data_IF_334894075614
#
_entry.id   IF_334894075614
#
_cell.length_a   1.000
_cell.length_b   1.000
_cell.length_c   1.000
_cell.angle_alpha   90.00
_cell.angle_beta   90.00
_cell.angle_gamma   90.00
#
_symmetry.space_group_name_H-M   'P 1'
#
loop_
_entity.id
_entity.type
_entity.pdbx_description
1 polymer ?
#
# COMPACT_ATOMS: atom_id res chain seq x y z
N UNK A 1 2.91 9.44 -14.83
CA UNK A 1 1.68 8.23 -15.51
C UNK A 1 1.12 8.77 -16.47
N UNK A 2 1.98 9.51 -17.91
CA UNK A 2 0.63 9.15 -18.83
C UNK A 2 0.91 8.38 -20.04
N UNK A 3 2.47 8.13 -20.20
CA UNK A 3 2.12 6.99 -21.28
C UNK A 3 2.49 5.32 -20.90
N UNK A 4 2.67 4.92 -19.80
CA UNK A 4 2.58 3.53 -19.54
C UNK A 4 1.81 3.00 -19.60
N UNK A 5 1.37 2.40 -20.72
CA UNK A 5 -0.03 1.64 -21.18
C UNK A 5 0.21 0.28 -20.26
N UNK A 6 -0.93 0.53 -18.95
CA UNK A 6 -1.24 -0.09 -17.86
C UNK A 6 -1.37 -1.86 -18.66
N UNK A 7 -1.50 -1.93 -19.52
CA UNK A 7 -2.21 -3.53 -20.41
C UNK A 7 -0.45 -4.13 -20.70
N UNK A 8 0.43 -3.58 -20.92
CA UNK A 8 1.56 -4.15 -21.62
C UNK A 8 2.80 -4.65 -20.29
N UNK A 9 2.19 -3.93 -19.10
CA UNK A 9 3.51 -3.99 -18.41
C UNK A 9 2.89 -4.27 -16.70
N UNK A 10 1.52 -5.40 -16.48
CA UNK A 10 0.79 -5.46 -15.94
C UNK A 10 1.40 -5.51 -14.16
N UNK A 11 2.24 -6.58 -15.15
CA UNK A 11 3.39 -7.33 -13.39
C UNK A 11 4.33 -6.26 -13.03
N UNK A 12 5.20 -5.63 -13.91
CA UNK A 12 6.42 -4.73 -13.60
C UNK A 12 5.52 -3.58 -12.95
N UNK A 13 4.48 -2.71 -13.23
CA UNK A 13 3.82 -2.00 -12.19
C UNK A 13 3.32 -2.44 -11.61
N UNK A 14 2.67 -3.77 -10.96
CA UNK A 14 2.09 -4.21 -9.47
C UNK A 14 3.72 -4.30 -8.82
N UNK A 15 4.87 -5.01 -9.06
CA UNK A 15 5.82 -4.83 -8.12
C UNK A 15 6.50 -4.08 -7.73
N UNK A 16 6.54 -2.85 -8.70
CA UNK A 16 6.86 -1.41 -8.49
C UNK A 16 6.01 -0.59 -7.58
N UNK A 17 4.76 -0.72 -7.71
CA UNK A 17 4.02 -0.41 -7.01
C UNK A 17 3.57 -0.67 -5.53
N UNK A 18 4.01 -1.86 -5.09
CA UNK A 18 4.51 -2.42 -4.00
C UNK A 18 5.70 -2.24 -3.42
N UNK A 19 6.33 -2.39 -3.67
CA UNK A 19 8.10 -1.66 -3.87
C UNK A 19 7.98 -0.04 -3.13
N UNK A 20 7.12 0.61 -3.83
CA UNK A 20 6.66 2.05 -3.59
C UNK A 20 5.77 2.19 -2.54
N UNK A 21 4.51 1.43 -2.11
CA UNK A 21 4.15 1.35 -1.16
C UNK A 21 4.77 0.95 0.15
N UNK A 22 5.83 -0.22 0.27
CA UNK A 22 6.37 -0.87 1.13
C UNK A 22 7.41 0.57 1.39
N UNK A 23 7.80 1.16 0.83
CA UNK A 23 9.33 2.06 1.56
C UNK A 23 8.48 3.16 1.72
N UNK A 24 7.41 3.52 1.21
CA UNK A 24 6.78 4.74 1.81
C UNK A 24 6.26 4.40 3.48
N UNK A 25 5.78 3.33 3.63
CA UNK A 25 5.67 3.25 5.17
C UNK A 25 6.54 3.09 5.81
N UNK A 26 7.78 2.57 5.73
CA UNK A 26 8.94 2.81 6.29
C UNK A 26 9.85 3.53 6.73
N UNK A 27 9.68 4.79 5.61
CA UNK A 27 10.08 6.02 5.58
C UNK A 27 9.30 6.65 6.85
N UNK A 28 7.82 6.50 6.41
CA UNK A 28 6.93 7.49 7.90
C UNK A 28 7.38 6.49 8.98
N UNK A 29 7.56 5.13 9.11
CA UNK A 29 7.50 4.89 10.62
C UNK A 29 8.68 5.24 11.30
N UNK A 30 10.14 5.50 10.59
CA UNK A 30 11.50 5.70 11.04
C UNK A 30 11.46 7.21 10.85
N UNK A 31 11.08 8.08 10.58
CA UNK A 31 10.77 9.37 10.62
C UNK A 31 9.73 9.99 12.19
N UNK A 32 8.74 8.62 11.91
CA UNK A 32 8.20 9.16 13.27
C UNK A 32 8.22 8.13 14.20
N UNK A 33 9.69 7.29 14.45
CA UNK A 33 9.80 6.50 15.43
C UNK A 33 9.04 5.15 15.56
N UNK A 34 8.26 4.91 14.72
CA UNK A 34 7.30 4.48 15.02
C UNK A 34 7.75 2.68 15.17
N UNK A 35 8.16 1.83 16.10
CA UNK A 35 8.67 0.59 16.23
C UNK A 35 8.50 -0.66 15.22
N UNK A 36 9.04 -0.99 14.35
CA UNK A 36 9.04 -2.35 13.46
C UNK A 36 9.55 -3.08 13.03
N UNK A 37 9.57 -4.56 13.09
CA UNK A 37 10.43 -5.38 13.02
C UNK A 37 10.45 -5.63 11.41
N UNK A 38 12.33 -5.83 11.49
CA UNK A 38 12.46 -6.10 9.55
C UNK A 38 11.79 -7.62 9.38
N UNK A 39 11.39 -8.59 10.32
CA UNK A 39 10.77 -9.48 9.49
C UNK A 39 8.99 -9.70 9.59
N UNK A 40 8.51 -8.15 10.02
CA UNK A 40 7.27 -7.32 9.99
C UNK A 40 6.90 -7.67 7.90
N UNK A 41 5.64 -8.63 7.99
CA UNK A 41 5.28 -8.28 6.50
C UNK A 41 4.55 -6.54 6.25
N UNK A 42 4.30 -6.70 5.19
CA UNK A 42 4.03 -5.24 4.72
C UNK A 42 2.77 -4.51 5.55
N UNK A 43 1.70 -5.99 5.43
CA UNK A 43 0.49 -5.61 6.34
C UNK A 43 0.34 -5.13 7.60
N UNK A 44 1.26 -5.63 8.32
CA UNK A 44 1.52 -5.37 9.75
C UNK A 44 2.36 -3.90 9.97
N UNK A 45 2.97 -3.44 8.82
CA UNK A 45 4.10 -1.95 8.67
C UNK A 45 3.06 -1.38 8.53
N UNK A 46 1.94 -1.73 8.07
CA UNK A 46 0.43 -0.12 7.27
C UNK A 46 -0.35 -0.29 7.97
N UNK A 47 -0.36 -1.96 9.26
CA UNK A 47 -1.59 -1.66 10.42
C UNK A 47 -0.83 -0.40 11.30
N UNK A 48 0.62 -0.83 11.84
CA UNK A 48 1.34 0.05 12.59
C UNK A 48 1.24 1.46 12.38
N UNK A 49 1.75 1.99 10.96
CA UNK A 49 1.42 2.97 10.32
C UNK A 49 0.30 3.99 10.64
N UNK A 50 -1.20 2.97 10.13
CA UNK A 50 -2.37 3.62 10.34
C UNK A 50 -2.99 3.62 12.14
N UNK A 51 -2.45 3.06 12.76
CA UNK A 51 -2.42 2.97 14.08
C UNK A 51 -1.96 4.57 14.75
N UNK A 52 -0.54 4.51 14.29
CA UNK A 52 0.39 6.04 14.33
C UNK A 52 -0.76 7.32 13.92
N UNK A 53 -1.18 6.79 12.77
CA UNK A 53 -1.83 8.47 12.32
C UNK A 53 -3.36 8.39 12.81
N UNK A 54 -3.70 7.43 13.60
CA UNK A 54 -4.96 7.05 14.06
C UNK A 54 -5.03 7.74 15.75
N UNK A 55 -3.99 7.17 16.32
CA UNK A 55 -3.16 8.49 17.73
C UNK A 55 -2.81 9.66 17.69
N UNK A 56 -2.16 10.09 16.68
CA UNK A 56 -1.97 11.40 16.82
C UNK A 56 -3.04 12.29 16.04
N UNK A 57 -4.56 11.56 15.80
CA UNK A 57 -5.87 12.51 15.14
C UNK A 57 -4.96 13.39 13.76
N UNK A 58 -4.37 12.45 13.12
CA UNK A 58 -3.62 13.20 11.65
C UNK A 58 -4.88 12.55 10.57
N UNK A 59 -5.65 11.25 10.96
CA UNK A 59 -6.45 10.60 9.79
C UNK A 59 -8.03 10.18 10.57
N UNK A 60 -8.69 10.71 9.54
CA UNK A 60 -9.56 10.10 9.80
C UNK A 60 -10.44 9.02 9.95
N UNK A 61 -11.62 7.85 10.60
CA UNK A 61 -11.27 6.61 10.17
C UNK A 61 -12.22 6.31 8.64
N UNK A 62 -12.29 7.54 7.71
CA UNK A 62 -12.62 7.13 6.75
C UNK A 62 -11.46 7.39 5.62
N UNK A 63 -10.53 8.25 5.83
CA UNK A 63 -9.03 8.14 5.18
C UNK A 63 -8.33 7.16 5.25
N UNK A 64 -8.58 6.01 6.86
CA UNK A 64 -7.77 4.92 6.74
C UNK A 64 -8.39 3.64 6.21
N UNK A 65 -9.74 3.93 6.17
CA UNK A 65 -10.33 2.95 5.67
C UNK A 65 -10.17 1.98 4.27
N UNK A 66 -9.76 2.90 3.49
CA UNK A 66 -9.04 1.91 2.29
C UNK A 66 -7.89 1.46 2.14
N UNK A 67 -7.08 1.66 3.39
CA UNK A 67 -5.43 0.89 3.20
C UNK A 67 -5.75 -0.43 4.67
N UNK A 68 -6.96 0.17 5.31
CA UNK A 68 -7.40 -1.00 6.91
C UNK A 68 -8.15 -2.45 5.60
N UNK A 69 -8.65 -1.91 4.69
CA UNK A 69 -9.57 -2.82 4.38
C UNK A 69 -9.00 -3.51 2.91
N UNK A 70 -7.62 -2.91 2.58
CA UNK A 70 -6.50 -3.81 1.95
C UNK A 70 -5.93 -4.53 2.61
N UNK A 71 -5.73 -4.52 3.72
CA UNK A 71 -4.75 -5.34 5.01
C UNK A 71 -5.83 -5.89 4.90
N UNK A 72 -6.75 -5.93 5.84
CA UNK A 72 -7.89 -7.48 5.90
C UNK A 72 -8.43 -8.42 5.24
N UNK A 73 -8.36 -8.09 3.95
CA UNK A 73 -8.92 -8.69 3.01
C UNK A 73 -7.89 -9.60 1.84
N UNK A 74 -7.93 -10.48 2.35
CA UNK A 74 -7.00 -11.70 1.62
C UNK A 74 -6.80 -11.59 -0.21
N UNK A 75 -8.28 -11.47 -0.20
CA UNK A 75 -8.73 -11.30 -2.00
C UNK A 75 -8.94 -9.87 -2.25
N UNK A 76 -8.60 -9.08 -1.73
CA UNK A 76 -8.47 -7.74 -2.64
C UNK A 76 -7.19 -7.59 -2.92
N UNK A 77 -7.71 -7.07 -4.16
CA UNK A 77 -6.30 -6.26 -4.94
C UNK A 77 -5.43 -6.03 -4.39
N UNK A 78 -5.02 -5.19 -3.32
CA UNK A 78 -4.66 -4.60 -2.51
C UNK A 78 -3.93 -5.35 -1.20
N UNK A 79 -4.58 -6.79 -1.31
CA UNK A 79 -3.68 -7.46 -0.06
C UNK A 79 -2.87 -7.79 -0.53
N UNK A 80 -1.21 -7.64 0.27
CA UNK A 80 0.18 -7.72 -0.13
C UNK A 80 -0.07 -8.89 -0.33
N UNK A 81 -0.39 -10.17 -0.18
CA UNK A 81 -0.43 -11.25 -0.63
C UNK A 81 -1.00 -11.65 -1.95
N UNK A 82 -2.13 -10.63 -2.57
CA UNK A 82 -2.31 -10.51 -3.78
C UNK A 82 -1.39 -9.83 -4.66
N UNK A 83 -0.53 -8.69 -4.15
CA UNK A 83 0.47 -8.53 -4.60
C UNK A 83 1.49 -9.17 -5.08
N UNK A 84 1.90 -9.79 -4.44
CA UNK A 84 2.87 -11.12 -3.95
C UNK A 84 2.52 -12.34 -4.96
N UNK A 85 1.15 -12.61 -4.82
CA UNK A 85 1.03 -13.56 -5.99
C UNK A 85 1.00 -13.18 -7.41
N UNK A 86 0.94 -11.99 -7.79
CA UNK A 86 0.94 -11.22 -8.92
C UNK A 86 2.01 -11.15 -9.84
N UNK A 87 3.38 -11.16 -8.66
CA UNK A 87 4.75 -11.49 -8.81
C UNK A 87 5.01 -12.73 -9.19
N UNK A 88 4.67 -13.35 -8.29
CA UNK A 88 5.35 -14.99 -8.08
C UNK A 88 3.92 -15.91 -8.79
N UNK A 89 2.48 -15.66 -9.51
CA UNK A 89 2.39 -16.57 -10.60
C UNK A 89 2.00 -16.24 -11.79
N UNK A 90 2.91 -16.81 -12.65
CA UNK A 90 2.73 -16.66 -13.96
C UNK A 90 1.62 -16.77 -14.77
N UNK A 91 -0.03 -17.15 -13.97
CA UNK A 91 -0.91 -16.90 -14.29
C UNK A 91 -2.29 -16.49 -13.96
N UNK A 92 -1.59 -15.57 -12.94
CA UNK A 92 -2.47 -14.82 -12.16
C UNK A 92 -1.44 -12.92 -11.97
N UNK A 93 -2.55 -12.34 -13.21
CA UNK A 93 -2.02 -11.30 -13.35
C UNK A 93 -3.38 -9.77 -12.90
N UNK A 94 -2.90 -9.10 -12.46
CA UNK A 94 -3.65 -7.85 -12.10
C UNK A 94 -4.06 -7.34 -13.65
N UNK A 95 -5.58 -7.14 -13.37
CA UNK A 95 -6.01 -6.15 -14.70
C UNK A 95 -6.00 -4.92 -14.41
N UNK A 96 -5.94 -4.02 -15.32
CA UNK A 96 -5.67 -2.11 -15.28
C UNK A 96 -6.51 -1.70 -14.94
N UNK A 97 -7.89 -2.14 -14.47
CA UNK A 97 -8.97 -1.71 -13.63
C UNK A 97 -8.28 -2.27 -11.67
N UNK A 98 -7.62 -3.30 -11.89
CA UNK A 98 -7.40 -3.83 -10.34
C UNK A 98 -6.54 -2.97 -9.67
N UNK A 99 -5.06 -2.32 -10.62
CA UNK A 99 -4.29 -1.61 -10.48
C UNK A 99 -4.87 0.03 -9.74
N UNK A 100 -5.73 0.15 -10.58
CA UNK A 100 -6.57 1.45 -10.30
C UNK A 100 -7.27 1.67 -8.74
N UNK A 101 -8.10 0.50 -8.95
CA UNK A 101 -8.86 0.19 -7.86
C UNK A 101 -7.57 0.22 -6.32
N UNK A 102 -6.51 -0.41 -6.76
CA UNK A 102 -5.31 -0.56 -5.71
C UNK A 102 -4.86 1.22 -5.52
N UNK A 103 -4.03 1.79 -6.12
CA UNK A 103 -4.20 3.13 -6.04
C UNK A 103 -5.31 4.09 -5.57
N UNK A 104 -6.76 3.87 -5.41
CA UNK A 104 -7.60 4.81 -5.34
C UNK A 104 -7.84 4.73 -3.71
N UNK A 105 -7.53 3.20 -3.30
CA UNK A 105 -7.97 3.00 -1.80
C UNK A 105 -6.61 3.40 -1.15
N UNK A 106 -4.90 3.40 -1.46
CA UNK A 106 -4.30 3.73 -0.89
C UNK A 106 -3.79 5.09 -0.40
N UNK A 107 -4.39 5.48 -1.85
CA UNK A 107 -4.02 6.77 -2.31
C UNK A 107 -3.95 8.28 -0.90
N UNK A 108 -5.06 8.55 -0.41
CA UNK A 108 -5.07 9.09 0.51
C UNK A 108 -4.38 8.64 1.76
N UNK A 109 -4.17 7.03 2.29
CA UNK A 109 -3.29 7.29 3.12
C UNK A 109 -1.91 7.60 2.80
N UNK A 110 -1.65 7.64 1.35
CA UNK A 110 -0.27 7.99 1.48
C UNK A 110 0.01 9.47 1.39
N UNK A 111 -1.14 10.48 0.74
CA UNK A 111 -1.03 11.83 1.02
C UNK A 111 -0.76 12.21 2.73
N UNK A 112 -1.91 11.52 3.31
CA UNK A 112 -1.34 12.09 4.68
C UNK A 112 0.04 10.94 4.86
N UNK A 113 0.45 10.34 4.81
CA UNK A 113 2.34 10.00 5.14
C UNK A 113 3.00 11.01 4.86
N UNK A 114 2.81 11.66 3.53
CA UNK A 114 3.57 12.33 2.94
C UNK A 114 3.72 13.73 3.57
N UNK A 115 2.50 13.87 4.17
CA UNK A 115 2.05 15.51 4.49
C UNK A 115 2.70 15.50 6.55
N UNK A 116 3.06 14.36 6.91
CA UNK A 116 3.65 14.50 8.12
C UNK A 116 4.77 13.74 8.09
N UNK A 117 5.58 13.54 6.66
CA UNK A 117 7.41 13.49 6.23
C UNK A 117 8.05 14.90 6.72
N UNK A 118 7.01 16.28 6.33
CA UNK A 118 7.91 17.39 6.01
C UNK A 118 7.82 17.87 7.35
#
# INVERSE_FOLDING_TARGET
MRDLELNDYRNAVSVLFRVFVELSIELYLDHNSVAYNDGDNLSKKAEKAAAHMDQQKWASKHELKGIKAAIASPHNPLSFNTFNAYVHNRHFHPTGPDLATAWDNVQSFLDILYAHLK
#
